data_IF_966702477501
#
_entry.id   IF_966702477501
#
_cell.length_a   1.000
_cell.length_b   1.000
_cell.length_c   1.000
_cell.angle_alpha   90.00
_cell.angle_beta   90.00
_cell.angle_gamma   90.00
#
_symmetry.space_group_name_H-M   'P 1'
#
loop_
_entity.id
_entity.type
_entity.pdbx_description
1 polymer ?
#
# COMPACT_ATOMS: atom_id res chain seq x y z
N UNK A 1 0.62 34.53 -7.98
CA UNK A 1 1.28 32.68 -8.01
C UNK A 1 1.47 31.93 -7.26
N UNK A 2 0.64 31.08 -6.12
CA UNK A 2 1.27 30.27 -5.27
C UNK A 2 1.60 29.15 -6.02
N UNK A 3 3.19 28.97 -6.02
CA UNK A 3 3.69 27.44 -6.35
C UNK A 3 2.94 26.68 -5.12
N UNK A 4 1.84 26.10 -5.50
CA UNK A 4 1.70 24.50 -4.81
C UNK A 4 2.72 23.98 -4.15
N UNK A 5 3.15 23.50 -2.67
CA UNK A 5 3.89 23.00 -2.05
C UNK A 5 4.00 21.67 -2.42
N UNK A 6 5.49 20.97 -2.97
CA UNK A 6 5.86 19.88 -3.03
C UNK A 6 5.86 19.65 -1.36
N UNK A 7 5.19 18.76 -1.13
CA UNK A 7 5.21 18.30 0.00
C UNK A 7 6.88 17.75 0.07
N UNK A 8 7.91 18.26 0.64
CA UNK A 8 8.66 18.42 0.81
C UNK A 8 9.30 18.07 1.88
N UNK A 9 9.41 16.82 2.23
CA UNK A 9 9.18 16.23 3.34
C UNK A 9 11.04 16.84 3.77
N UNK A 10 11.07 17.42 5.01
CA UNK A 10 12.37 17.36 5.96
C UNK A 10 13.40 16.70 5.76
N UNK A 11 14.26 16.98 4.72
CA UNK A 11 15.43 16.57 4.73
C UNK A 11 15.86 15.60 6.07
N UNK A 12 16.03 15.77 7.14
CA UNK A 12 15.98 14.83 8.26
C UNK A 12 14.63 13.27 8.20
N UNK A 13 13.53 13.90 7.84
CA UNK A 13 12.56 13.06 7.66
C UNK A 13 12.61 12.24 6.53
N UNK A 14 13.18 12.49 5.28
CA UNK A 14 13.42 11.60 4.30
C UNK A 14 14.48 10.89 4.78
N UNK A 15 15.88 11.03 5.22
CA UNK A 15 17.24 10.31 5.54
C UNK A 15 16.53 9.49 6.28
N UNK A 16 15.75 9.23 7.33
CA UNK A 16 15.51 8.48 8.32
C UNK A 16 14.11 7.44 7.55
N UNK A 17 13.58 8.01 6.57
CA UNK A 17 13.53 6.96 5.83
C UNK A 17 13.86 6.10 5.00
N UNK A 18 15.09 7.00 4.61
CA UNK A 18 15.97 6.09 4.00
C UNK A 18 16.78 5.08 4.69
N UNK A 19 16.77 5.24 5.82
CA UNK A 19 17.64 4.52 6.89
C UNK A 19 16.74 3.20 7.14
N UNK A 20 15.46 3.07 6.89
CA UNK A 20 13.95 2.06 7.41
C UNK A 20 13.77 1.73 6.40
N UNK A 21 14.07 1.90 4.89
CA UNK A 21 14.53 1.37 3.68
C UNK A 21 15.84 0.37 3.38
N UNK A 22 16.89 0.98 4.02
CA UNK A 22 18.17 -0.14 4.00
C UNK A 22 17.60 -1.40 4.49
N UNK A 23 17.31 -0.92 5.79
CA UNK A 23 16.86 -2.03 6.94
C UNK A 23 15.87 -3.07 6.65
N UNK A 24 14.82 -2.49 5.35
CA UNK A 24 13.45 -3.49 4.99
C UNK A 24 13.86 -4.29 4.11
N UNK A 25 15.45 -3.56 2.98
CA UNK A 25 16.06 -4.37 1.71
C UNK A 25 17.09 -5.35 2.53
N UNK A 26 17.59 -5.15 3.83
CA UNK A 26 18.21 -6.28 4.78
C UNK A 26 17.58 -7.21 5.05
N UNK A 27 16.67 -7.00 5.68
CA UNK A 27 15.21 -8.31 5.95
C UNK A 27 15.03 -9.01 4.94
N UNK A 28 14.77 -8.15 3.93
CA UNK A 28 13.75 -8.92 2.39
C UNK A 28 14.83 -9.89 2.02
N UNK A 29 16.26 -9.79 2.46
CA UNK A 29 17.42 -10.57 1.65
C UNK A 29 17.87 -11.54 2.64
N UNK A 30 18.16 -11.39 3.65
CA UNK A 30 18.60 -12.01 4.59
C UNK A 30 17.58 -13.21 5.12
N UNK A 31 16.04 -12.64 5.10
CA UNK A 31 14.86 -13.95 5.83
C UNK A 31 14.75 -14.76 4.47
N UNK A 32 14.61 -13.99 3.12
CA UNK A 32 14.13 -14.32 2.12
C UNK A 32 12.70 -14.40 1.71
N UNK A 33 12.31 -12.99 2.63
CA UNK A 33 10.79 -12.34 2.91
C UNK A 33 10.35 -10.91 1.56
N UNK A 34 8.78 -11.62 1.54
CA UNK A 34 8.58 -10.52 0.66
C UNK A 34 8.08 -9.49 1.66
N UNK A 35 8.58 -7.43 0.80
CA UNK A 35 8.08 -6.59 1.93
C UNK A 35 7.31 -6.08 1.11
N UNK A 36 6.39 -5.60 2.07
CA UNK A 36 5.15 -4.65 0.91
C UNK A 36 5.33 -3.18 1.48
N UNK A 37 5.19 -2.51 1.40
CA UNK A 37 4.77 -1.12 2.22
C UNK A 37 3.87 -0.50 1.64
N UNK A 38 2.62 0.73 2.08
CA UNK A 38 1.91 0.82 1.51
C UNK A 38 2.17 2.76 2.10
N UNK A 39 1.18 3.57 0.67
CA UNK A 39 1.84 4.84 0.93
C UNK A 39 0.32 5.59 0.29
N UNK A 40 0.61 6.89 0.96
CA UNK A 40 -1.04 7.48 1.15
C UNK A 40 -0.61 8.38 -0.69
N UNK A 41 -1.53 8.57 -0.94
CA UNK A 41 -1.57 9.58 -2.41
C UNK A 41 -2.35 11.03 -2.41
N UNK A 42 -1.39 11.71 -2.87
CA UNK A 42 -1.43 13.76 -2.84
C UNK A 42 -1.95 13.99 -4.07
N UNK A 43 -2.45 15.26 -3.97
CA UNK A 43 -2.72 15.95 -5.34
C UNK A 43 -1.45 17.03 -5.24
N UNK A 44 -1.09 17.12 -6.57
CA UNK A 44 -0.46 18.78 -6.56
C UNK A 44 -1.14 19.76 -7.08
N UNK A 45 -0.83 21.01 -7.35
CA UNK A 45 -1.18 21.86 -7.69
C UNK A 45 -2.28 22.15 -9.02
N UNK A 46 -2.57 21.28 -9.92
CA UNK A 46 -2.59 20.98 -11.28
C UNK A 46 -3.48 20.03 -11.00
N UNK A 47 -3.70 19.33 -9.74
CA UNK A 47 -4.87 18.24 -9.18
C UNK A 47 -4.34 16.57 -10.01
N UNK A 48 -3.26 17.04 -10.19
CA UNK A 48 -2.39 15.45 -10.59
C UNK A 48 -2.13 14.17 -9.28
N UNK A 49 -2.21 13.23 -9.26
CA UNK A 49 -1.77 12.63 -8.53
C UNK A 49 -0.39 12.27 -8.25
N UNK A 50 0.10 12.14 -7.16
CA UNK A 50 1.23 12.16 -6.90
C UNK A 50 1.44 11.19 -5.54
N UNK A 51 2.35 10.18 -5.41
CA UNK A 51 2.90 9.55 -4.13
C UNK A 51 3.03 10.32 -2.98
N UNK A 52 2.85 9.97 -1.83
CA UNK A 52 2.73 11.53 -0.74
C UNK A 52 4.24 11.37 -0.36
N UNK A 53 5.34 10.17 -0.31
CA UNK A 53 6.91 10.41 -0.33
C UNK A 53 7.54 11.07 -1.49
N UNK A 54 6.77 11.27 -2.87
CA UNK A 54 7.40 12.23 -3.96
C UNK A 54 8.47 11.23 -4.51
N UNK A 55 9.26 12.23 -4.89
CA UNK A 55 9.96 11.66 -6.03
C UNK A 55 11.40 11.15 -5.56
N UNK A 56 11.92 11.82 -4.47
CA UNK A 56 13.14 11.10 -3.44
C UNK A 56 12.76 9.67 -3.08
N UNK A 57 11.76 8.88 -2.94
CA UNK A 57 11.59 7.59 -2.16
C UNK A 57 11.32 6.79 -3.57
N UNK A 58 10.53 7.44 -4.55
CA UNK A 58 10.46 6.76 -5.74
C UNK A 58 11.65 5.35 -6.77
N UNK A 59 12.69 5.55 -6.32
CA UNK A 59 13.35 4.91 -6.37
C UNK A 59 13.52 3.64 -5.72
N UNK A 60 13.42 3.66 -4.45
CA UNK A 60 12.78 2.74 -3.27
C UNK A 60 12.60 1.13 -3.24
N UNK A 61 11.14 1.57 -3.99
CA UNK A 61 10.59 0.28 -4.53
C UNK A 61 10.70 -0.39 -5.71
N UNK A 62 10.87 -1.47 -5.67
CA UNK A 62 11.18 -2.45 -7.50
C UNK A 62 9.88 -2.19 -8.02
N UNK A 63 8.96 -2.28 -7.90
CA UNK A 63 7.79 -2.46 -7.97
C UNK A 63 6.66 -1.45 -7.01
N UNK A 64 5.35 -0.82 -8.04
CA UNK A 64 4.69 0.13 -7.29
C UNK A 64 3.42 -0.02 -8.03
N UNK A 65 1.91 -0.14 -7.61
CA UNK A 65 0.89 -0.36 -7.71
C UNK A 65 -0.02 0.51 -7.27
N UNK A 66 -0.61 1.85 -8.15
CA UNK A 66 -1.85 2.72 -7.60
C UNK A 66 -2.83 1.88 -7.09
N UNK A 67 -3.31 1.78 -6.72
CA UNK A 67 -5.09 1.70 -6.23
C UNK A 67 -5.97 2.62 -6.17
N UNK A 68 -6.93 2.61 -7.41
CA UNK A 68 -7.96 3.76 -7.25
C UNK A 68 -9.20 3.05 -7.12
N UNK A 69 -10.44 3.74 -7.10
CA UNK A 69 -12.00 3.88 -6.92
C UNK A 69 -12.56 4.15 -8.41
N UNK A 70 -12.74 3.40 -8.87
CA UNK A 70 -13.79 3.75 -10.28
C UNK A 70 -14.82 4.64 -9.55
N UNK A 71 -14.40 5.80 -10.29
CA UNK A 71 -15.49 7.33 -10.04
C UNK A 71 -17.09 6.76 -10.14
N UNK A 72 -17.37 5.77 -11.16
CA UNK A 72 -18.78 5.41 -11.43
C UNK A 72 -19.77 5.22 -10.16
N UNK A 73 -19.59 4.98 -8.61
CA UNK A 73 -19.90 4.60 -7.73
C UNK A 73 -19.36 4.95 -6.37
N UNK A 74 -19.79 6.05 -5.75
CA UNK A 74 -19.21 6.21 -4.14
C UNK A 74 -19.38 5.47 -2.85
N UNK A 75 -20.48 4.30 -3.87
CA UNK A 75 -20.96 2.70 -2.83
C UNK A 75 -20.21 1.84 -3.44
N UNK A 76 -19.72 1.65 -4.78
CA UNK A 76 -19.04 0.72 -5.27
C UNK A 76 -17.58 -0.01 -4.59
N UNK A 77 -17.80 -1.48 -4.69
CA UNK A 77 -16.71 -2.20 -4.36
C UNK A 77 -15.48 -2.53 -5.03
N UNK A 78 -15.52 -2.00 -6.30
CA UNK A 78 -14.69 -2.05 -7.30
C UNK A 78 -13.83 -1.21 -7.11
N UNK A 79 -12.44 -1.59 -7.28
CA UNK A 79 -11.42 -0.62 -7.32
C UNK A 79 -10.65 -1.22 -8.97
N UNK A 80 -9.48 -0.30 -9.12
CA UNK A 80 -8.36 -0.75 -10.68
C UNK A 80 -7.28 -0.44 -9.21
N UNK A 81 -6.25 -1.25 -9.96
CA UNK A 81 -4.47 -1.33 -9.69
C UNK A 81 -4.27 -1.12 -10.99
N UNK A 82 -3.50 -0.49 -11.34
CA UNK A 82 -2.41 0.11 -11.79
C UNK A 82 -0.96 0.07 -11.85
N UNK A 83 -0.44 -0.52 -12.70
CA UNK A 83 1.12 -1.16 -12.49
C UNK A 83 2.14 0.13 -12.44
N UNK A 84 2.37 1.06 -11.59
CA UNK A 84 2.88 2.35 -12.10
C UNK A 84 4.66 2.09 -12.22
N UNK A 85 5.40 1.46 -11.63
CA UNK A 85 6.83 0.77 -12.22
C UNK A 85 6.88 -0.54 -11.73
N UNK A 86 7.88 -1.19 -12.52
CA UNK A 86 8.32 -2.59 -12.36
C UNK A 86 9.06 -2.77 -13.18
N UNK A 87 10.49 -3.67 -13.09
CA UNK A 87 11.11 -3.85 -13.73
C UNK A 87 11.42 -5.15 -14.23
N UNK A 88 10.28 -5.43 -14.41
CA UNK A 88 9.84 -7.03 -14.69
C UNK A 88 8.74 -7.44 -15.75
N UNK A 89 7.94 -6.03 -15.90
CA UNK A 89 7.28 -6.17 -16.44
C UNK A 89 7.07 -5.13 -17.05
N UNK A 90 5.70 -5.02 -18.41
CA UNK A 90 5.39 -3.63 -18.80
C UNK A 90 4.28 -3.25 -17.55
N UNK A 91 4.99 -1.64 -17.89
CA UNK A 91 3.43 -0.46 -17.11
C UNK A 91 2.57 -0.12 -17.63
N UNK A 92 1.72 0.63 -16.90
CA UNK A 92 0.69 1.03 -17.18
C UNK A 92 -0.79 0.03 -17.59
N UNK A 93 -0.70 -0.94 -17.19
CA UNK A 93 -1.70 -2.54 -17.07
C UNK A 93 -2.38 -2.17 -15.88
N UNK A 94 -3.54 -1.85 -15.89
CA UNK A 94 -4.94 -1.52 -15.31
C UNK A 94 -5.12 -3.11 -15.19
N UNK A 95 -6.19 -3.29 -13.88
CA UNK A 95 -6.70 -4.28 -13.23
C UNK A 95 -7.51 -3.86 -12.81
N UNK A 96 -8.91 -4.40 -13.10
CA UNK A 96 -10.21 -3.87 -11.93
C UNK A 96 -10.19 -5.36 -10.97
N UNK A 97 -10.67 -4.85 -9.96
CA UNK A 97 -11.14 -6.42 -8.90
C UNK A 97 -11.93 -5.55 -7.39
N UNK A 98 -12.80 -6.78 -7.48
CA UNK A 98 -13.86 -6.36 -6.44
C UNK A 98 -13.53 -6.75 -5.24
N UNK A 99 -13.72 -5.48 -3.96
CA UNK A 99 -13.65 -5.88 -2.46
C UNK A 99 -14.53 -6.58 -1.91
N UNK A 100 -15.83 -6.96 -2.59
CA UNK A 100 -16.83 -7.49 -1.65
C UNK A 100 -16.85 -9.09 -1.21
N UNK A 101 -16.12 -9.39 -2.47
CA UNK A 101 -16.25 -10.97 -1.78
C UNK A 101 -14.63 -11.40 -1.16
N UNK A 102 -14.09 -10.59 -1.00
CA UNK A 102 -12.91 -10.46 -0.17
C UNK A 102 -13.63 -10.60 1.67
N UNK A 103 -14.85 -9.89 1.67
CA UNK A 103 -15.21 -9.81 2.83
C UNK A 103 -16.06 -11.46 3.88
N UNK A 104 -16.41 -11.77 2.65
CA UNK A 104 -16.72 -13.07 2.97
C UNK A 104 -16.37 -14.29 2.98
N UNK A 105 -15.31 -14.43 2.95
CA UNK A 105 -14.00 -15.57 2.78
C UNK A 105 -13.39 -15.36 4.41
N UNK A 106 -13.31 -14.35 4.67
CA UNK A 106 -13.32 -14.15 6.29
C UNK A 106 -13.97 -14.38 7.06
N UNK A 107 -15.70 -14.49 7.16
CA UNK A 107 -16.55 -14.92 7.93
C UNK A 107 -16.75 -16.46 8.02
N UNK A 108 -16.38 -17.27 7.25
CA UNK A 108 -16.40 -18.33 6.93
C UNK A 108 -15.18 -19.35 8.08
N UNK A 109 -14.12 -18.55 7.74
CA UNK A 109 -12.77 -19.28 8.61
C UNK A 109 -12.95 -19.33 9.82
N UNK A 110 -13.41 -17.99 10.28
CA UNK A 110 -12.60 -18.15 12.01
C UNK A 110 -13.94 -18.64 12.69
N UNK A 111 -15.04 -19.78 12.66
CA UNK A 111 -15.93 -20.75 13.32
C UNK A 111 -14.74 -22.12 13.95
N UNK A 112 -13.64 -21.21 15.30
CA UNK A 112 -12.90 -21.95 15.66
C UNK A 112 -13.83 -22.06 17.70
N UNK A 113 -14.76 -22.54 17.54
CA UNK A 113 -15.62 -22.75 19.01
C UNK A 113 -14.44 -23.05 19.59
N UNK A 114 -13.53 -22.22 20.74
CA UNK A 114 -12.47 -22.39 22.02
C UNK A 114 -14.28 -22.60 22.78
N UNK A 115 -14.17 -24.19 23.26
CA UNK A 115 -15.17 -24.85 24.03
C UNK A 115 -13.58 -24.18 25.16
N UNK A 116 -14.71 -23.33 26.51
CA UNK A 116 -13.69 -23.39 27.69
C UNK A 116 -14.15 -24.65 28.20
N UNK A 117 -13.04 -24.91 29.13
CA UNK A 117 -13.48 -25.81 29.86
C UNK A 117 -13.25 -25.41 31.29
N UNK A 118 -14.19 -25.66 31.77
CA UNK A 118 -14.51 -25.20 33.15
C UNK A 118 -13.87 -25.49 34.34
N UNK A 119 -12.61 -25.15 34.66
CA UNK A 119 -11.65 -25.70 36.07
C UNK A 119 -12.83 -25.33 36.97
N UNK A 120 -13.06 -26.64 37.71
CA UNK A 120 -13.73 -26.74 39.03
C UNK A 120 -12.24 -26.53 39.73
N UNK A 121 -12.56 -25.14 41.00
CA UNK A 121 -11.74 -24.91 42.16
C UNK A 121 -12.04 -25.94 42.87
N UNK A 122 -11.04 -26.46 43.65
CA UNK A 122 -11.22 -26.94 44.94
C UNK A 122 -11.69 -26.25 46.37
#
# INVERSE_FOLDING_TARGET
MSSASEIEWSSEGMSLLMQVSGELKMIAKDFNIAVLVTNHVTRDGNGHLKAGLGQSWSHVPRTRVLLQRVEEAETSSIRTATLTKSSRQACHLVEEFDLCHWSEERRTSISGKRKLEERSKP
#
